data_IF_023312206137
#
_entry.id   IF_023312206137
#
_cell.length_a   1.000
_cell.length_b   1.000
_cell.length_c   1.000
_cell.angle_alpha   90.00
_cell.angle_beta   90.00
_cell.angle_gamma   90.00
#
_symmetry.space_group_name_H-M   'P 1'
#
loop_
_entity.id
_entity.type
_entity.pdbx_description
1 polymer ?
#
# COMPACT_ATOMS: atom_id res chain seq x y z
N UNK A 1 -53.40 -7.55 -5.15
CA UNK A 1 -53.28 -7.90 -3.81
C UNK A 1 -51.79 -6.55 -4.00
N UNK A 2 -52.17 -5.77 -2.89
CA UNK A 2 -50.98 -4.93 -2.58
C UNK A 2 -49.74 -5.11 -1.76
N UNK A 3 -48.82 -6.01 -2.39
CA UNK A 3 -47.77 -6.03 -1.48
C UNK A 3 -46.75 -4.71 -0.87
N UNK A 4 -47.44 -4.99 0.68
CA UNK A 4 -47.01 -4.05 1.66
C UNK A 4 -45.09 -4.24 1.46
N UNK A 5 -44.59 -2.93 0.98
CA UNK A 5 -43.39 -2.38 0.78
C UNK A 5 -43.11 -2.17 1.91
N UNK A 6 -42.64 -2.88 2.70
CA UNK A 6 -42.02 -2.23 4.29
C UNK A 6 -40.73 -1.50 4.29
N UNK A 7 -41.07 -0.22 4.51
CA UNK A 7 -40.01 0.84 4.71
C UNK A 7 -38.85 0.57 5.70
N UNK A 8 -37.51 0.25 5.79
CA UNK A 8 -36.74 0.24 6.70
C UNK A 8 -36.04 1.31 6.66
N UNK A 9 -35.72 2.02 8.45
CA UNK A 9 -35.00 3.17 8.58
C UNK A 9 -33.76 2.87 8.48
N UNK A 10 -32.57 3.88 7.99
CA UNK A 10 -31.61 3.23 9.17
C UNK A 10 -31.44 3.64 10.64
N UNK A 11 -30.80 2.78 11.41
CA UNK A 11 -30.93 3.13 12.71
C UNK A 11 -29.59 3.24 13.18
N UNK A 12 -28.39 3.19 13.03
CA UNK A 12 -27.29 3.64 12.94
C UNK A 12 -26.50 3.18 12.60
N UNK A 13 -25.19 4.03 11.99
CA UNK A 13 -23.89 4.17 11.24
C UNK A 13 -23.80 2.48 10.39
N UNK A 14 -23.35 2.02 9.60
CA UNK A 14 -23.06 0.58 8.83
C UNK A 14 -21.69 0.67 9.47
N UNK A 15 -21.23 -0.96 10.50
CA UNK A 15 -20.25 -0.81 11.33
C UNK A 15 -19.42 -1.98 11.01
N UNK A 16 -18.29 -2.39 11.40
CA UNK A 16 -17.21 -3.50 10.92
C UNK A 16 -17.21 -4.40 12.31
N UNK A 17 -17.91 -5.61 12.30
CA UNK A 17 -17.89 -6.65 13.01
C UNK A 17 -17.45 -7.46 13.27
N UNK A 18 -16.15 -8.46 13.51
CA UNK A 18 -15.50 -9.62 13.33
C UNK A 18 -14.95 -9.85 11.55
N UNK A 19 -14.71 -8.76 11.37
CA UNK A 19 -14.42 -8.22 9.45
C UNK A 19 -15.42 -8.36 8.87
N UNK A 20 -16.68 -7.81 9.11
CA UNK A 20 -17.89 -8.03 8.23
C UNK A 20 -18.95 -6.82 8.22
N UNK A 21 -19.26 -6.17 7.65
CA UNK A 21 -20.35 -4.47 7.40
C UNK A 21 -21.43 -5.26 8.24
N UNK A 22 -21.80 -4.86 9.17
CA UNK A 22 -22.83 -5.18 9.57
C UNK A 22 -24.16 -3.62 9.24
N UNK A 23 -25.14 -3.67 8.91
CA UNK A 23 -25.96 -3.28 8.25
C UNK A 23 -26.95 -3.18 9.62
N UNK A 24 -27.71 -1.86 10.45
CA UNK A 24 -28.67 -1.27 11.37
C UNK A 24 -29.63 -0.98 10.87
N UNK A 25 -30.83 -1.19 10.11
CA UNK A 25 -32.18 -0.81 9.99
C UNK A 25 -33.05 -0.93 10.87
N UNK A 26 -34.48 -0.39 11.06
CA UNK A 26 -35.35 -0.52 11.73
C UNK A 26 -36.02 -1.77 12.23
N UNK A 27 -35.60 -2.69 10.93
CA UNK A 27 -36.08 -4.40 11.22
C UNK A 27 -35.69 -5.19 11.71
N UNK A 28 -33.84 -5.05 12.01
CA UNK A 28 -33.10 -5.56 13.40
C UNK A 28 -31.74 -5.66 11.96
N UNK A 29 -31.02 -6.24 13.24
CA UNK A 29 -29.61 -6.35 12.40
C UNK A 29 -29.44 -7.69 12.11
N UNK A 30 -29.33 -7.51 10.52
CA UNK A 30 -28.62 -9.01 9.78
C UNK A 30 -27.16 -9.31 10.13
N UNK A 31 -27.46 -10.43 10.84
CA UNK A 31 -26.27 -11.00 11.24
C UNK A 31 -25.42 -11.87 10.08
N UNK A 32 -26.10 -12.05 9.31
CA UNK A 32 -25.61 -13.54 8.06
C UNK A 32 -25.48 -12.84 6.49
N UNK A 33 -24.76 -11.83 6.52
CA UNK A 33 -23.96 -10.68 5.70
C UNK A 33 -22.74 -11.84 4.92
N UNK A 34 -22.36 -11.85 3.73
CA UNK A 34 -21.38 -12.48 2.83
C UNK A 34 -20.19 -12.17 3.76
N UNK A 35 -18.80 -12.55 3.31
CA UNK A 35 -17.97 -12.90 3.75
C UNK A 35 -17.46 -12.24 2.31
N UNK A 36 -16.45 -11.48 2.96
CA UNK A 36 -15.33 -10.26 2.47
C UNK A 36 -15.86 -9.93 0.68
N UNK A 37 -16.66 -9.19 1.26
CA UNK A 37 -17.06 -8.06 0.14
C UNK A 37 -18.78 -8.08 -0.52
N UNK A 38 -19.17 -7.29 0.82
CA UNK A 38 -20.81 -6.75 0.57
C UNK A 38 -21.31 -6.74 -0.56
N UNK A 39 -22.37 -7.52 -1.09
CA UNK A 39 -22.73 -7.22 -2.68
C UNK A 39 -23.88 -5.78 -2.75
N UNK A 40 -23.47 -4.73 -1.78
CA UNK A 40 -24.69 -3.68 -1.59
C UNK A 40 -23.42 -2.73 -2.09
N UNK A 41 -22.35 -3.18 -2.42
CA UNK A 41 -20.95 -1.74 -2.67
C UNK A 41 -20.18 -2.72 -3.77
N UNK A 42 -20.59 -3.74 -4.25
CA UNK A 42 -19.81 -4.37 -5.28
C UNK A 42 -20.59 -4.21 -6.78
N UNK A 43 -21.63 -3.39 -5.93
CA UNK A 43 -22.06 -2.70 -7.98
C UNK A 43 -21.66 -1.56 -8.57
N UNK A 44 -20.71 -1.55 -9.29
CA UNK A 44 -20.51 -0.73 -10.15
C UNK A 44 -21.56 0.13 -10.45
N UNK A 45 -21.38 1.08 -10.71
CA UNK A 45 -22.22 2.76 -10.88
C UNK A 45 -23.79 2.18 -11.44
N UNK A 46 -23.42 0.88 -12.33
CA UNK A 46 -24.38 0.27 -12.91
C UNK A 46 -25.52 -0.04 -12.57
N UNK A 47 -25.91 0.08 -11.25
CA UNK A 47 -27.41 -0.50 -10.91
C UNK A 47 -27.86 0.02 -9.66
N UNK A 48 -27.69 1.75 -9.41
CA UNK A 48 -29.00 2.17 -8.42
C UNK A 48 -30.38 1.89 -8.37
N UNK A 49 -30.86 1.21 -9.19
CA UNK A 49 -32.66 0.65 -8.68
C UNK A 49 -33.00 0.29 -7.29
N UNK A 50 -32.03 -0.74 -7.04
CA UNK A 50 -32.35 -1.35 -5.98
C UNK A 50 -32.51 -0.59 -4.31
N UNK A 51 -31.54 0.60 -4.36
CA UNK A 51 -31.48 1.36 -3.35
C UNK A 51 -32.70 2.66 -3.27
N UNK A 52 -33.16 2.48 -4.83
CA UNK A 52 -34.10 3.75 -5.22
C UNK A 52 -35.66 3.02 -4.75
N UNK A 53 -34.79 1.55 -4.82
CA UNK A 53 -36.71 0.72 -4.69
C UNK A 53 -37.17 0.82 -2.97
N UNK A 54 -35.73 1.20 -2.11
CA UNK A 54 -36.30 1.24 -0.61
C UNK A 54 -36.32 2.04 0.11
N UNK A 55 -36.31 3.03 -0.67
CA UNK A 55 -36.34 4.65 -0.26
C UNK A 55 -35.68 4.95 0.85
N UNK A 56 -34.89 4.33 1.10
CA UNK A 56 -33.54 4.67 2.08
C UNK A 56 -32.20 5.37 1.14
N UNK A 57 -32.17 7.05 1.62
CA UNK A 57 -31.06 7.90 1.06
C UNK A 57 -29.84 7.04 2.05
N UNK A 58 -29.03 6.85 0.59
CA UNK A 58 -27.66 6.69 1.15
C UNK A 58 -27.12 8.06 2.16
N UNK A 59 -26.67 7.63 3.51
CA UNK A 59 -25.99 8.39 4.41
C UNK A 59 -24.09 9.31 3.49
N UNK A 60 -24.15 10.20 4.20
CA UNK A 60 -22.68 10.65 3.55
C UNK A 60 -21.47 9.93 3.53
N UNK A 61 -21.21 9.13 4.75
CA UNK A 61 -20.06 8.04 4.86
C UNK A 61 -20.49 7.06 3.95
N UNK A 62 -21.56 6.70 3.63
CA UNK A 62 -21.72 5.20 2.50
C UNK A 62 -21.40 5.77 1.61
N UNK A 63 -21.89 7.37 1.12
CA UNK A 63 -21.46 7.80 -0.28
C UNK A 63 -19.60 7.89 -0.22
N UNK A 64 -19.21 8.78 0.47
CA UNK A 64 -18.15 8.64 0.54
C UNK A 64 -17.22 7.27 0.28
N UNK A 65 -17.62 6.42 1.13
CA UNK A 65 -17.21 5.10 1.04
C UNK A 65 -17.17 4.48 -0.72
N UNK A 66 -18.63 4.76 -1.14
CA UNK A 66 -18.39 4.49 -2.45
C UNK A 66 -17.61 5.09 -3.42
N UNK A 67 -17.35 6.60 -3.26
CA UNK A 67 -16.70 7.46 -4.29
C UNK A 67 -14.98 6.37 -3.56
N UNK A 68 -14.40 6.35 -2.89
CA UNK A 68 -13.16 5.55 -2.53
C UNK A 68 -12.88 4.58 -3.45
N UNK A 69 -14.44 3.18 -3.59
CA UNK A 69 -14.04 2.51 -4.16
C UNK A 69 -14.06 2.28 -6.09
N UNK A 70 -14.44 3.82 -6.77
CA UNK A 70 -14.49 3.77 -7.87
C UNK A 70 -12.96 3.19 -8.65
N UNK A 71 -13.52 2.56 -9.47
CA UNK A 71 -12.42 1.98 -10.34
C UNK A 71 -11.33 2.87 -10.85
N UNK A 72 -10.18 2.53 -11.02
CA UNK A 72 -9.22 3.50 -11.87
C UNK A 72 -9.13 3.07 -13.36
N UNK A 73 -8.96 4.32 -13.95
CA UNK A 73 -9.46 4.50 -15.61
C UNK A 73 -10.31 5.10 -16.22
N UNK A 74 -10.47 5.04 -16.97
CA UNK A 74 -11.56 5.98 -17.86
C UNK A 74 -12.67 4.99 -17.89
N UNK A 75 -14.03 5.51 -17.52
CA UNK A 75 -15.10 4.81 -17.68
C UNK A 75 -16.34 5.34 -18.12
N UNK A 76 -16.45 5.38 -19.24
CA UNK A 76 -17.06 6.96 -20.06
C UNK A 76 -18.56 6.23 -19.45
N UNK A 77 -19.10 4.80 -20.22
CA UNK A 77 -20.21 4.81 -19.57
C UNK A 77 -21.28 4.88 -18.87
N UNK A 78 -20.09 4.60 -17.39
CA UNK A 78 -20.15 4.28 -15.81
C UNK A 78 -20.17 6.14 -15.54
N UNK A 79 -19.86 7.46 -16.00
CA UNK A 79 -19.31 8.11 -15.50
C UNK A 79 -20.94 9.12 -16.12
N UNK A 80 -21.42 9.09 -17.56
CA UNK A 80 -22.48 9.28 -18.07
C UNK A 80 -23.53 8.57 -16.69
N UNK A 81 -24.17 7.67 -16.76
CA UNK A 81 -24.76 6.72 -16.10
C UNK A 81 -24.51 7.53 -14.36
N UNK A 82 -23.42 7.76 -13.80
CA UNK A 82 -23.20 8.65 -12.56
C UNK A 82 -23.87 9.91 -12.37
N UNK A 83 -23.54 10.63 -13.69
CA UNK A 83 -24.34 12.43 -14.14
C UNK A 83 -25.69 12.47 -14.50
N UNK A 84 -26.25 11.29 -14.83
CA UNK A 84 -27.44 10.80 -15.07
C UNK A 84 -28.50 10.93 -13.26
N UNK A 85 -27.94 10.13 -12.74
CA UNK A 85 -28.22 9.66 -11.69
C UNK A 85 -28.28 11.05 -10.69
N UNK A 86 -26.81 11.36 -10.32
CA UNK A 86 -27.10 12.60 -10.19
C UNK A 86 -27.84 14.19 -9.97
N UNK A 87 -28.24 14.33 -11.60
CA UNK A 87 -29.14 15.17 -11.80
C UNK A 87 -30.88 14.56 -11.60
N UNK A 88 -30.68 13.32 -11.55
CA UNK A 88 -32.28 13.17 -11.03
C UNK A 88 -32.31 13.39 -9.62
N UNK A 89 -31.06 12.98 -8.77
CA UNK A 89 -31.20 13.34 -7.09
C UNK A 89 -31.06 14.96 -6.78
N UNK A 90 -30.69 16.01 -7.91
CA UNK A 90 -30.80 17.50 -7.57
C UNK A 90 -32.04 17.75 -7.94
N UNK A 91 -32.58 17.08 -9.63
CA UNK A 91 -33.97 17.85 -9.53
C UNK A 91 -35.13 17.62 -8.56
N UNK A 92 -34.93 16.27 -7.83
CA UNK A 92 -35.75 15.62 -6.89
C UNK A 92 -35.72 16.75 -5.76
N UNK A 93 -34.84 17.06 -4.87
CA UNK A 93 -34.60 17.92 -4.31
C UNK A 93 -35.27 19.08 -4.02
N UNK A 94 -35.05 19.85 -5.10
CA UNK A 94 -35.38 21.14 -5.61
C UNK A 94 -37.41 20.97 -5.98
N UNK A 95 -37.57 19.80 -6.12
CA UNK A 95 -39.42 19.76 -6.56
C UNK A 95 -39.83 19.70 -4.59
N UNK A 96 -38.73 19.36 -3.70
CA UNK A 96 -39.30 19.17 -2.18
C UNK A 96 -39.23 20.28 -1.85
N UNK A 97 -38.69 21.03 -1.75
CA UNK A 97 -37.98 22.06 -0.90
C UNK A 97 -39.32 23.44 -0.91
N UNK A 98 -40.71 22.96 -1.19
CA UNK A 98 -41.81 24.15 -1.49
C UNK A 98 -42.35 24.08 -0.15
N UNK A 99 -42.59 23.15 1.00
CA UNK A 99 -43.42 22.38 2.27
C UNK A 99 -42.45 22.84 3.26
N UNK A 100 -42.58 24.07 4.22
CA UNK A 100 -42.22 23.59 5.24
C UNK A 100 -42.66 22.83 6.51
N UNK A 101 -42.19 21.90 6.93
CA UNK A 101 -42.16 21.00 7.53
C UNK A 101 -41.20 20.12 8.86
N UNK A 102 -40.24 20.97 9.69
CA UNK A 102 -39.94 19.97 10.77
C UNK A 102 -38.98 19.28 10.95
N UNK A 103 -38.81 17.95 10.28
CA UNK A 103 -38.36 16.96 10.02
C UNK A 103 -37.50 16.55 8.72
N UNK A 104 -37.71 18.21 7.88
CA UNK A 104 -36.53 17.40 6.51
C UNK A 104 -35.33 18.04 6.52
N UNK A 105 -34.66 18.44 7.19
CA UNK A 105 -33.07 18.96 7.56
C UNK A 105 -32.02 17.39 6.85
N UNK A 106 -32.66 16.96 7.58
CA UNK A 106 -32.06 15.07 6.93
C UNK A 106 -32.42 14.89 5.88
N UNK A 107 -33.15 15.29 5.21
CA UNK A 107 -33.71 14.20 3.62
C UNK A 107 -33.07 15.23 2.69
N UNK A 108 -32.85 17.04 3.35
CA UNK A 108 -32.33 17.54 1.76
C UNK A 108 -30.85 17.62 1.76
N UNK A 109 -30.34 17.08 3.18
CA UNK A 109 -28.66 17.10 3.30
C UNK A 109 -28.47 15.99 2.75
N UNK A 110 -29.26 14.85 2.84
CA UNK A 110 -28.62 13.57 2.11
C UNK A 110 -29.05 13.72 0.68
N UNK A 111 -30.00 14.32 0.27
CA UNK A 111 -30.06 14.49 -1.57
C UNK A 111 -28.90 15.73 -1.79
N UNK A 112 -28.70 16.59 -1.21
CA UNK A 112 -27.48 17.65 -1.59
C UNK A 112 -25.86 16.51 -1.57
N UNK A 113 -26.00 15.70 -0.81
CA UNK A 113 -24.72 15.03 -0.84
C UNK A 113 -24.54 13.72 -1.52
N UNK A 114 -25.94 13.46 -1.99
CA UNK A 114 -26.25 12.15 -3.20
C UNK A 114 -25.54 13.17 -4.71
N UNK A 115 -26.18 14.37 -4.45
CA UNK A 115 -26.17 15.28 -6.05
C UNK A 115 -24.36 15.45 -5.80
N UNK A 116 -24.26 15.73 -4.80
CA UNK A 116 -22.17 15.78 -4.87
C UNK A 116 -21.30 14.73 -5.33
N UNK A 117 -21.86 13.80 -4.68
CA UNK A 117 -21.70 12.30 -5.05
C UNK A 117 -21.61 11.69 -6.35
N UNK A 118 -22.54 11.82 -7.32
CA UNK A 118 -22.90 11.57 -8.60
C UNK A 118 -21.97 12.63 -9.41
N UNK A 119 -21.84 13.88 -9.00
CA UNK A 119 -20.62 14.84 -9.60
C UNK A 119 -19.48 14.34 -10.02
N UNK A 120 -19.05 14.17 -8.86
CA UNK A 120 -17.94 13.32 -8.82
C UNK A 120 -17.15 12.12 -8.97
N UNK A 121 -18.59 11.35 -8.72
CA UNK A 121 -18.31 10.30 -9.17
C UNK A 121 -18.15 10.26 -10.95
N UNK A 122 -18.83 10.77 -11.84
CA UNK A 122 -18.81 10.74 -12.88
C UNK A 122 -17.89 11.80 -13.45
N UNK A 123 -17.23 13.04 -13.02
CA UNK A 123 -15.70 13.23 -13.06
C UNK A 123 -14.63 12.39 -12.89
N UNK A 124 -14.73 11.71 -11.83
CA UNK A 124 -13.45 10.66 -11.77
C UNK A 124 -13.42 9.50 -12.54
N UNK A 125 -14.67 8.92 -13.27
CA UNK A 125 -15.12 7.73 -13.83
C UNK A 125 -14.60 8.15 -15.33
N UNK A 126 -14.89 9.94 -15.30
CA UNK A 126 -14.33 10.29 -17.23
C UNK A 126 -13.13 10.66 -16.68
N UNK A 127 -12.26 10.79 -15.98
CA UNK A 127 -10.92 11.36 -15.77
C UNK A 127 -10.11 10.24 -15.36
N UNK A 128 -10.26 8.96 -15.01
CA UNK A 128 -8.95 8.07 -14.65
C UNK A 128 -9.34 7.28 -13.23
N UNK A 129 -9.95 7.97 -12.50
CA UNK A 129 -9.92 7.89 -11.25
C UNK A 129 -10.09 8.83 -10.19
N UNK A 130 -9.87 8.60 -9.03
CA UNK A 130 -9.05 9.69 -7.92
C UNK A 130 -8.04 9.51 -7.86
N UNK A 131 -7.60 10.83 -8.01
CA UNK A 131 -5.91 10.97 -7.96
C UNK A 131 -5.18 10.44 -6.57
N UNK A 132 -4.13 9.67 -6.79
CA UNK A 132 -3.48 9.05 -5.46
C UNK A 132 -2.58 10.22 -4.54
N UNK A 133 -2.72 10.52 -3.27
CA UNK A 133 -1.63 11.12 -2.88
C UNK A 133 -0.52 10.53 -2.72
N UNK A 134 0.64 11.30 -2.85
CA UNK A 134 2.11 11.10 -2.73
C UNK A 134 1.74 10.59 -0.99
N UNK A 135 2.84 9.16 -1.38
CA UNK A 135 2.64 8.37 0.14
C UNK A 135 4.26 8.39 -0.03
N UNK A 136 4.45 8.12 1.08
CA UNK A 136 5.86 7.88 1.42
C UNK A 136 6.13 7.63 3.01
N UNK A 137 7.50 7.48 3.38
CA UNK A 137 7.98 8.26 4.97
C UNK A 137 9.29 8.20 5.43
N UNK A 138 9.03 8.72 6.44
CA UNK A 138 10.32 8.87 6.95
C UNK A 138 10.79 8.22 8.23
N UNK A 139 11.80 7.45 8.29
CA UNK A 139 12.79 7.25 9.38
C UNK A 139 13.12 8.35 10.57
N UNK A 140 12.53 7.37 11.54
CA UNK A 140 13.21 8.40 12.83
C UNK A 140 13.67 7.47 14.17
N UNK A 141 14.73 7.97 15.15
CA UNK A 141 15.08 6.78 16.05
C UNK A 141 14.80 8.28 17.30
N UNK A 142 14.89 7.51 18.68
CA UNK A 142 14.78 7.58 19.76
C UNK A 142 15.98 8.61 20.28
N UNK A 143 16.25 10.21 20.33
CA UNK A 143 17.50 10.73 21.31
C UNK A 143 17.36 11.18 22.51
N UNK A 144 17.76 10.45 23.98
CA UNK A 144 17.25 11.36 24.90
C UNK A 144 15.99 10.92 25.25
N UNK A 145 14.78 11.60 25.18
CA UNK A 145 13.32 11.49 24.89
C UNK A 145 12.53 12.52 23.69
N UNK A 146 13.30 12.20 22.86
CA UNK A 146 12.44 12.98 21.49
C UNK A 146 13.21 11.85 20.17
N UNK A 147 12.15 12.22 19.38
CA UNK A 147 11.98 10.96 18.15
C UNK A 147 12.49 12.26 17.01
N UNK A 148 13.28 12.16 16.80
CA UNK A 148 14.24 12.69 15.48
C UNK A 148 14.54 12.02 14.16
N UNK A 149 14.27 12.34 13.10
CA UNK A 149 14.61 11.73 11.50
C UNK A 149 16.41 11.13 11.39
N UNK A 150 16.21 10.29 11.18
CA UNK A 150 17.90 10.02 10.65
C UNK A 150 18.60 10.84 9.81
N UNK A 151 19.61 11.36 9.75
CA UNK A 151 20.36 12.10 8.99
C UNK A 151 21.09 11.33 8.24
N UNK A 152 22.46 11.89 7.65
CA UNK A 152 23.44 11.30 6.73
C UNK A 152 24.41 10.15 7.53
N UNK A 153 24.41 11.00 8.83
CA UNK A 153 25.22 9.66 9.84
C UNK A 153 24.40 8.71 10.94
N UNK A 154 24.16 7.74 10.56
CA UNK A 154 23.47 6.96 11.27
C UNK A 154 24.23 6.97 12.98
N UNK A 155 23.14 6.95 13.87
CA UNK A 155 23.78 6.43 14.98
C UNK A 155 24.11 5.27 15.47
N UNK A 156 25.64 5.46 16.37
CA UNK A 156 25.50 4.13 16.53
C UNK A 156 24.91 3.01 17.15
N UNK A 157 24.23 3.49 17.88
CA UNK A 157 23.12 2.90 18.92
C UNK A 157 21.58 4.06 18.83
N UNK A 158 20.88 3.00 18.22
CA UNK A 158 19.98 3.12 18.83
C UNK A 158 18.70 2.53 20.32
N UNK A 159 17.79 3.02 20.68
CA UNK A 159 16.95 2.19 21.98
C UNK A 159 15.61 2.27 20.77
N UNK A 160 15.18 2.79 19.92
CA UNK A 160 13.64 2.87 19.51
C UNK A 160 13.89 3.53 17.91
N UNK A 161 13.16 2.91 17.21
CA UNK A 161 13.24 3.10 15.47
C UNK A 161 11.55 3.05 15.03
N UNK A 162 11.16 3.94 14.25
CA UNK A 162 10.02 4.63 14.06
C UNK A 162 9.63 4.88 12.35
N UNK A 163 8.75 4.65 11.89
CA UNK A 163 8.54 5.14 10.39
C UNK A 163 7.39 5.94 10.80
N UNK A 164 7.84 7.51 10.41
CA UNK A 164 6.66 8.01 10.39
C UNK A 164 5.93 8.30 9.11
N UNK A 165 4.84 7.72 8.88
CA UNK A 165 3.97 8.12 7.24
C UNK A 165 3.70 9.31 7.19
N UNK A 166 3.97 9.65 5.58
CA UNK A 166 3.68 10.47 4.67
C UNK A 166 2.17 10.11 3.58
N UNK A 167 1.72 11.55 3.66
CA UNK A 167 0.49 11.44 3.40
C UNK A 167 0.34 13.08 2.52
N UNK A 168 0.68 13.08 0.96
CA UNK A 168 0.57 14.99 0.86
C UNK A 168 -0.39 14.93 -0.25
N UNK A 169 -1.28 15.34 -0.67
CA UNK A 169 -2.39 15.70 -1.79
C UNK A 169 -2.12 17.18 -2.14
N UNK A 170 -1.54 17.13 -3.85
CA UNK A 170 -1.61 17.92 -4.76
C UNK A 170 -2.80 19.32 -4.58
N UNK A 171 -4.30 18.69 -4.39
CA UNK A 171 -5.53 18.90 -4.02
C UNK A 171 -6.59 18.58 -3.12
N UNK A 172 -7.09 18.68 -2.32
CA UNK A 172 -7.93 17.97 -1.36
C UNK A 172 -9.36 17.89 -2.06
N UNK A 173 -10.10 16.58 -2.08
CA UNK A 173 -11.13 16.38 -3.17
C UNK A 173 -12.71 17.29 -2.61
N UNK A 174 -12.55 18.35 -1.77
CA UNK A 174 -13.71 18.77 -1.18
C UNK A 174 -14.86 17.81 -0.35
N UNK A 175 -14.53 16.47 -0.15
CA UNK A 175 -15.28 15.85 0.97
C UNK A 175 -14.86 15.39 1.82
N UNK A 176 -14.67 16.09 2.93
CA UNK A 176 -14.31 15.71 4.18
C UNK A 176 -14.11 14.40 4.44
N UNK A 177 -14.94 13.27 4.73
CA UNK A 177 -14.68 11.88 4.87
C UNK A 177 -13.54 11.24 4.02
N UNK A 178 -13.36 12.17 2.77
CA UNK A 178 -12.34 11.40 1.54
C UNK A 178 -11.11 11.79 2.01
N UNK A 179 -11.17 12.93 2.50
CA UNK A 179 -10.12 13.57 2.65
C UNK A 179 -9.72 13.10 4.10
N UNK A 180 -10.21 12.74 5.53
CA UNK A 180 -10.18 12.39 6.02
C UNK A 180 -9.44 11.12 5.95
N UNK A 181 -9.76 10.44 5.35
CA UNK A 181 -9.28 9.06 4.88
C UNK A 181 -8.09 8.96 4.30
N UNK A 182 -7.68 9.88 3.41
CA UNK A 182 -6.47 10.05 1.71
C UNK A 182 -5.27 10.86 2.82
N UNK A 183 -6.39 11.77 3.24
CA UNK A 183 -5.02 12.90 3.64
C UNK A 183 -4.51 13.14 4.85
N UNK A 184 -5.13 12.39 5.69
CA UNK A 184 -4.88 12.32 7.15
C UNK A 184 -3.59 11.15 7.44
N UNK A 185 -2.51 12.36 7.69
CA UNK A 185 -1.55 11.57 8.00
C UNK A 185 -1.16 10.37 9.41
N UNK A 186 -1.31 9.01 8.90
CA UNK A 186 -1.73 8.43 10.04
C UNK A 186 -0.17 8.87 11.20
N UNK A 187 -0.11 8.16 12.09
CA UNK A 187 0.37 8.81 13.49
C UNK A 187 1.46 7.39 13.78
N UNK A 188 2.98 8.47 13.64
CA UNK A 188 3.88 7.13 13.79
C UNK A 188 3.78 5.99 14.95
N UNK A 189 2.71 6.44 15.76
CA UNK A 189 2.64 5.04 16.75
C UNK A 189 1.49 5.00 16.89
N UNK A 190 1.13 3.55 17.43
CA UNK A 190 -0.47 3.14 17.65
C UNK A 190 -0.57 2.66 19.09
N UNK A 191 -1.82 2.89 19.73
CA UNK A 191 -2.40 2.05 20.57
C UNK A 191 -2.39 0.63 20.68
N UNK A 192 -2.36 -0.03 21.69
CA UNK A 192 -2.15 -1.72 21.49
C UNK A 192 -3.35 -2.43 21.23
N UNK A 193 -4.80 -1.78 21.00
CA UNK A 193 -6.13 -2.34 20.63
C UNK A 193 -6.30 -1.55 19.53
N UNK A 194 -5.36 -1.07 18.61
CA UNK A 194 -5.63 -0.69 16.90
C UNK A 194 -5.13 -1.93 15.96
N UNK A 195 -4.73 -2.55 16.27
CA UNK A 195 -4.48 -3.71 15.24
C UNK A 195 -5.66 -4.23 14.72
N UNK A 196 -7.20 -4.81 15.05
CA UNK A 196 -7.91 -5.45 14.82
C UNK A 196 -8.70 -4.34 13.26
N UNK A 197 -8.54 -3.12 13.09
CA UNK A 197 -8.61 -2.38 11.73
C UNK A 197 -8.11 -3.05 10.31
N UNK A 198 -6.69 -3.37 10.88
CA UNK A 198 -5.80 -3.49 9.81
C UNK A 198 -6.33 -4.16 8.51
N UNK A 199 -7.44 -5.15 8.78
CA UNK A 199 -7.94 -5.57 7.56
C UNK A 199 -9.01 -5.17 6.76
N UNK A 200 -10.06 -4.04 7.66
CA UNK A 200 -10.81 -3.11 7.00
C UNK A 200 -9.75 -1.69 5.73
N UNK A 201 -8.75 -1.48 5.77
CA UNK A 201 -8.12 -0.75 4.50
C UNK A 201 -7.62 -1.31 2.92
N UNK A 202 -7.54 -2.39 3.19
CA UNK A 202 -7.81 -3.06 1.12
C UNK A 202 -9.09 -2.99 1.37
N UNK A 203 -9.88 -3.20 2.04
CA UNK A 203 -11.42 -3.48 1.46
C UNK A 203 -12.06 -1.62 1.59
N UNK A 204 -11.92 -1.16 1.93
CA UNK A 204 -11.81 0.61 2.31
C UNK A 204 -11.28 1.55 1.45
N UNK A 205 -10.17 1.01 0.68
CA UNK A 205 -8.78 1.64 -0.45
C UNK A 205 -8.48 0.87 -1.40
N UNK A 206 -9.41 -0.13 -2.42
CA UNK A 206 -9.20 -0.89 -3.48
C UNK A 206 -8.30 -0.78 -4.11
N UNK A 207 -8.50 0.96 -4.39
CA UNK A 207 -7.33 1.40 -5.67
C UNK A 207 -6.84 2.52 -5.43
N UNK A 208 -6.27 2.17 -3.73
CA UNK A 208 -5.19 3.23 -3.05
C UNK A 208 -4.10 2.22 -2.69
N UNK A 209 -3.80 1.19 -2.95
CA UNK A 209 -3.26 0.30 -2.15
C UNK A 209 -1.97 1.03 -1.55
N UNK A 210 -1.15 1.93 -2.16
CA UNK A 210 0.14 2.64 -1.70
C UNK A 210 0.15 3.36 0.20
N UNK A 211 -1.78 3.92 -0.05
CA UNK A 211 -2.23 4.34 1.00
C UNK A 211 -2.76 4.10 2.00
N UNK A 212 -2.96 2.46 1.92
CA UNK A 212 -3.15 0.97 2.90
C UNK A 212 -1.61 0.72 3.74
N UNK A 213 -0.50 0.68 2.60
CA UNK A 213 0.42 0.32 2.90
C UNK A 213 1.17 1.49 3.87
N UNK A 214 0.74 3.07 3.57
CA UNK A 214 1.11 4.02 4.46
C UNK A 214 1.04 3.36 5.74
N UNK A 215 -0.59 3.20 6.17
CA UNK A 215 -1.11 2.97 7.30
C UNK A 215 -0.96 1.59 8.19
N UNK A 216 -0.04 1.30 7.57
CA UNK A 216 0.70 -0.05 8.06
C UNK A 216 1.95 0.06 9.04
N UNK A 217 2.53 0.99 8.42
CA UNK A 217 3.68 1.96 8.67
C UNK A 217 3.96 1.77 10.50
N UNK A 218 3.12 2.16 11.05
CA UNK A 218 2.48 2.20 12.38
C UNK A 218 3.05 1.04 13.49
N UNK A 219 2.57 -0.24 12.57
CA UNK A 219 2.12 -1.71 12.73
C UNK A 219 3.44 -2.14 12.81
N UNK A 220 4.54 -2.11 11.86
CA UNK A 220 5.57 -2.95 11.22
C UNK A 220 6.44 -3.17 11.92
N UNK A 221 7.14 -1.93 12.68
CA UNK A 221 8.47 -2.28 13.48
C UNK A 221 7.93 -2.77 14.52
N UNK A 222 6.76 -2.52 15.42
CA UNK A 222 6.57 -2.92 16.65
C UNK A 222 6.28 -4.57 16.62
N UNK A 223 6.51 -5.18 15.74
CA UNK A 223 6.50 -6.83 15.87
C UNK A 223 7.40 -7.70 16.36
N UNK A 224 8.76 -6.30 17.05
CA UNK A 224 9.67 -6.93 17.71
C UNK A 224 9.33 -7.89 19.50
N UNK A 225 8.09 -7.25 19.92
CA UNK A 225 7.08 -7.46 20.72
C UNK A 225 5.84 -7.81 20.47
N UNK A 226 5.15 -7.81 19.45
CA UNK A 226 3.78 -8.23 19.28
C UNK A 226 3.51 -8.65 18.03
N UNK A 227 1.92 -8.39 17.43
CA UNK A 227 1.29 -8.88 16.27
C UNK A 227 2.24 -7.93 15.00
N UNK A 228 2.27 -8.75 14.33
CA UNK A 228 2.97 -7.87 13.10
C UNK A 228 1.80 -8.08 11.78
N UNK A 229 1.66 -7.13 10.82
CA UNK A 229 1.09 -7.01 9.41
C UNK A 229 0.72 -8.34 9.20
N UNK A 230 -0.24 -9.22 9.03
CA UNK A 230 -0.09 -10.80 8.95
C UNK A 230 0.33 -10.73 7.57
N UNK A 231 0.71 -11.77 7.16
CA UNK A 231 1.05 -12.15 5.44
C UNK A 231 -0.75 -12.08 4.74
N UNK A 232 -1.53 -12.67 5.06
CA UNK A 232 -2.92 -12.67 4.46
C UNK A 232 -2.86 -10.93 4.34
N UNK A 233 -2.92 -9.86 5.21
CA UNK A 233 -3.36 -8.73 5.05
C UNK A 233 -3.00 -7.75 3.68
N UNK A 234 -1.02 -8.53 3.28
CA UNK A 234 -0.54 -8.38 2.53
C UNK A 234 -0.53 -9.05 1.12
N UNK A 235 -1.35 -10.03 1.37
CA UNK A 235 -2.23 -10.61 0.30
C UNK A 235 -3.36 -9.91 -0.44
N UNK A 236 -3.87 -9.33 0.66
CA UNK A 236 -5.01 -8.11 0.12
C UNK A 236 -4.50 -6.52 -0.31
N UNK A 237 -3.39 -6.24 -0.08
CA UNK A 237 -2.40 -5.50 -1.06
C UNK A 237 -2.52 -5.95 -2.56
N UNK A 238 -1.70 -7.37 -2.35
CA UNK A 238 -1.87 -7.87 -4.06
C UNK A 238 -2.95 -7.28 -4.67
N UNK A 239 -4.30 -7.81 -4.30
CA UNK A 239 -5.68 -7.81 -5.13
C UNK A 239 -6.59 -6.72 -5.08
N UNK A 240 -5.49 -4.95 -4.43
CA UNK A 240 -5.67 -4.24 -4.52
C UNK A 240 -5.44 -3.34 -5.61
N UNK A 241 -5.91 -2.12 -6.58
CA UNK A 241 -5.02 -1.33 -7.43
C UNK A 241 -4.34 -0.33 -6.80
N UNK A 242 -3.44 0.53 -7.97
CA UNK A 242 -2.92 1.84 -7.84
C UNK A 242 -1.39 1.25 -7.66
N UNK A 243 -0.59 2.45 -6.95
CA UNK A 243 0.21 2.20 -7.16
C UNK A 243 0.97 1.34 -6.63
N UNK A 244 2.80 0.93 -6.38
CA UNK A 244 3.32 0.40 -5.48
C UNK A 244 4.83 1.39 -4.93
N UNK A 245 4.67 2.01 -4.02
CA UNK A 245 5.85 3.15 -4.02
C UNK A 245 6.42 2.09 -2.88
N UNK A 246 7.38 2.97 -2.06
CA UNK A 246 8.57 3.07 -1.10
C UNK A 246 8.09 2.34 -0.09
N UNK A 247 6.80 2.72 0.92
CA UNK A 247 5.35 2.10 1.43
C UNK A 247 5.36 0.58 2.10
N UNK A 248 5.17 0.33 0.37
CA UNK A 248 5.05 -1.09 0.22
C UNK A 248 6.48 -1.79 0.41
N UNK A 249 7.50 -1.23 -0.44
CA UNK A 249 8.66 -1.77 -0.31
C UNK A 249 9.03 -1.59 0.94
N UNK A 250 9.20 -1.01 1.62
CA UNK A 250 9.52 -1.25 3.15
C UNK A 250 9.18 -2.07 4.45
N UNK A 251 7.75 -2.41 3.91
CA UNK A 251 7.59 -3.78 4.51
C UNK A 251 7.65 -5.00 4.00
N UNK A 252 7.59 -5.12 2.19
CA UNK A 252 8.09 -5.91 1.75
C UNK A 252 9.84 -6.63 2.66
N UNK A 253 10.63 -5.52 2.18
CA UNK A 253 11.57 -5.60 2.74
C UNK A 253 11.70 -5.94 4.21
N UNK A 254 10.89 -5.57 5.03
CA UNK A 254 11.28 -5.81 6.39
C UNK A 254 10.80 -7.32 7.09
N UNK A 255 9.66 -7.22 6.08
CA UNK A 255 9.18 -9.34 6.22
C UNK A 255 10.29 -10.54 5.58
N UNK A 256 10.52 -9.56 4.73
CA UNK A 256 11.74 -10.77 3.63
C UNK A 256 12.94 -10.49 4.84
N UNK A 257 13.59 -9.88 5.56
CA UNK A 257 14.31 -9.89 6.07
C UNK A 257 14.24 -10.38 7.24
N UNK A 258 13.20 -10.80 8.10
CA UNK A 258 12.31 -11.10 8.63
C UNK A 258 12.19 -12.84 8.33
N UNK A 259 12.23 -13.22 7.85
CA UNK A 259 11.64 -14.38 6.87
C UNK A 259 10.37 -15.08 7.74
N UNK A 260 9.16 -13.99 7.07
CA UNK A 260 7.97 -14.74 7.48
C UNK A 260 7.44 -15.20 6.40
N UNK A 261 6.77 -16.57 6.56
CA UNK A 261 5.95 -17.22 6.08
C UNK A 261 5.30 -16.59 4.69
N UNK A 262 5.33 -16.66 3.77
CA UNK A 262 4.06 -16.17 2.41
C UNK A 262 4.90 -15.24 1.64
N UNK A 263 5.95 -14.60 2.24
CA UNK A 263 6.79 -13.82 1.57
C UNK A 263 7.14 -14.13 -0.08
N UNK A 264 7.90 -15.42 -0.18
CA UNK A 264 8.51 -15.98 -1.05
C UNK A 264 7.03 -16.20 -2.41
N UNK A 265 5.88 -16.55 -2.32
CA UNK A 265 4.87 -16.43 -3.14
C UNK A 265 4.21 -15.12 -3.82
N UNK A 266 4.27 -14.39 -2.37
CA UNK A 266 4.03 -12.78 -2.77
C UNK A 266 4.69 -12.10 -3.82
N UNK A 267 5.61 -12.16 -3.24
CA UNK A 267 6.76 -11.38 -3.92
C UNK A 267 7.22 -12.07 -5.38
N UNK A 268 6.45 -13.23 -5.86
CA UNK A 268 6.98 -14.12 -7.29
C UNK A 268 5.32 -13.81 -7.93
N UNK A 269 3.80 -13.73 -7.22
CA UNK A 269 3.02 -13.27 -7.51
C UNK A 269 2.75 -11.88 -8.52
N UNK A 270 3.42 -10.94 -7.43
CA UNK A 270 3.75 -9.47 -7.82
C UNK A 270 4.22 -9.44 -9.16
N UNK A 271 5.88 -10.32 -8.69
CA UNK A 271 6.80 -10.42 -10.17
C UNK A 271 5.75 -10.67 -11.60
N UNK A 272 5.05 -12.14 -11.26
CA UNK A 272 4.58 -12.57 -12.72
C UNK A 272 3.30 -10.91 -12.73
N UNK A 273 2.79 -10.60 -12.43
CA UNK A 273 2.40 -9.34 -12.58
C UNK A 273 3.05 -7.97 -13.22
N UNK A 274 4.17 -8.23 -13.02
CA UNK A 274 5.03 -6.85 -13.49
C UNK A 274 4.95 -5.98 -12.45
N UNK A 275 4.39 -5.98 -11.07
CA UNK A 275 4.40 -4.63 -10.62
C UNK A 275 5.16 -4.98 -9.67
N UNK A 276 6.09 -5.85 -9.26
CA UNK A 276 6.91 -5.83 -8.17
C UNK A 276 8.21 -4.19 -7.78
N UNK A 277 7.72 -4.02 -6.94
CA UNK A 277 8.72 -2.73 -7.30
C UNK A 277 10.46 -3.06 -6.38
N UNK A 278 10.56 -4.22 -7.21
CA UNK A 278 11.86 -4.59 -6.53
C UNK A 278 13.59 -3.66 -6.30
N UNK A 279 13.68 -2.28 -7.17
CA UNK A 279 14.51 -1.37 -6.47
C UNK A 279 14.26 -0.62 -5.76
N UNK A 280 13.35 -0.18 -5.33
CA UNK A 280 12.83 -0.05 -4.01
C UNK A 280 12.82 -1.09 -3.10
N UNK A 281 12.43 -2.03 -3.09
CA UNK A 281 12.34 -3.53 -1.82
C UNK A 281 13.98 -3.33 -1.81
N UNK A 282 14.80 -2.94 -2.54
CA UNK A 282 16.39 -3.41 -2.44
C UNK A 282 17.08 -2.22 -1.45
N UNK A 283 16.82 -0.64 -2.17
CA UNK A 283 16.96 0.36 -1.17
C UNK A 283 16.61 0.32 0.26
N UNK A 284 14.99 -0.46 0.29
CA UNK A 284 14.40 0.16 1.84
C UNK A 284 14.95 -1.08 2.67
N UNK A 285 15.28 -2.37 2.02
CA UNK A 285 16.00 -3.09 2.66
C UNK A 285 17.55 -3.53 3.58
N UNK A 286 18.54 -2.39 2.12
CA UNK A 286 19.85 -1.60 2.94
C UNK A 286 19.14 -0.56 4.34
N UNK A 287 18.27 0.45 4.41
CA UNK A 287 17.74 0.67 5.53
C UNK A 287 17.13 -0.16 6.63
N UNK A 288 16.32 -1.69 6.03
CA UNK A 288 16.22 -1.98 7.62
C UNK A 288 16.93 -2.34 8.03
N UNK A 289 18.22 -3.00 7.29
CA UNK A 289 19.61 -3.85 7.54
C UNK A 289 19.98 -3.24 9.01
N UNK A 290 20.31 -1.67 8.38
CA UNK A 290 20.94 -0.68 9.13
C UNK A 290 20.52 -0.31 10.57
N UNK A 291 18.84 0.47 10.22
CA UNK A 291 18.07 1.20 11.40
C UNK A 291 17.40 -0.01 12.08
N UNK A 292 17.43 -1.83 11.66
CA UNK A 292 16.69 -2.05 13.07
C UNK A 292 17.58 -3.61 13.28
N UNK A 293 16.69 -4.12 13.96
CA UNK A 293 17.41 -5.34 14.55
C UNK A 293 17.41 -6.60 13.38
N UNK A 294 17.19 -6.50 11.91
CA UNK A 294 17.26 -7.52 10.78
C UNK A 294 18.95 -7.55 10.88
N UNK A 295 19.04 -8.69 10.12
CA UNK A 295 20.16 -9.62 10.04
C UNK A 295 20.81 -9.39 8.55
N UNK A 296 21.97 -9.42 7.99
CA UNK A 296 22.39 -9.55 6.71
C UNK A 296 21.63 -10.99 6.11
N UNK A 297 21.97 -11.88 6.91
CA UNK A 297 22.32 -13.60 6.86
C UNK A 297 20.73 -14.14 6.64
N UNK A 298 19.85 -13.59 7.51
CA UNK A 298 18.65 -13.87 7.12
C UNK A 298 18.36 -13.58 5.65
N UNK A 299 18.63 -12.15 5.59
CA UNK A 299 18.01 -11.95 4.77
C UNK A 299 18.48 -12.24 2.93
N UNK A 300 19.89 -12.13 3.35
CA UNK A 300 20.44 -13.33 1.86
C UNK A 300 20.08 -14.38 2.04
N UNK A 301 19.40 -15.31 2.84
CA UNK A 301 18.75 -16.79 2.81
C UNK A 301 17.40 -16.80 2.38
N UNK A 302 16.77 -15.94 2.69
CA UNK A 302 15.60 -15.38 2.11
C UNK A 302 15.45 -15.10 0.39
N UNK A 303 16.74 -14.60 0.25
CA UNK A 303 16.66 -13.83 -1.10
C UNK A 303 16.91 -14.76 -1.71
N UNK A 304 18.08 -15.97 -1.56
CA UNK A 304 18.30 -16.97 -2.05
C UNK A 304 17.12 -18.29 -1.97
N UNK A 305 16.21 -18.17 -1.65
CA UNK A 305 14.92 -19.15 -1.38
C UNK A 305 14.06 -18.46 -2.66
N UNK A 306 14.52 -17.13 -2.81
CA UNK A 306 13.23 -16.22 -3.68
C UNK A 306 13.84 -16.49 -5.18
N UNK A 307 15.10 -16.85 -5.13
CA UNK A 307 15.94 -16.97 -6.48
C UNK A 307 15.72 -18.72 -7.01
N UNK A 308 16.12 -19.53 -6.03
CA UNK A 308 15.54 -20.53 -6.34
C UNK A 308 14.04 -21.31 -6.63
N UNK A 309 13.38 -20.45 -6.02
CA UNK A 309 11.96 -20.73 -6.45
C UNK A 309 11.36 -19.60 -7.57
N UNK A 310 12.72 -19.40 -8.68
CA UNK A 310 12.55 -18.67 -10.17
C UNK A 310 12.99 -17.45 -9.92
N UNK A 311 12.57 -16.56 -9.22
CA UNK A 311 12.50 -15.09 -8.86
C UNK A 311 14.02 -14.64 -9.14
N UNK A 312 14.69 -15.56 -9.60
CA UNK A 312 16.34 -14.66 -9.98
C UNK A 312 16.22 -13.01 -10.82
N UNK A 313 15.50 -12.80 -11.36
CA UNK A 313 16.12 -11.50 -11.92
C UNK A 313 15.22 -10.41 -11.51
N UNK A 314 14.73 -11.21 -10.32
CA UNK A 314 14.25 -9.59 -9.25
C UNK A 314 14.75 -9.95 -8.24
N UNK A 315 15.60 -10.67 -7.93
CA UNK A 315 16.26 -10.68 -6.88
C UNK A 315 17.98 -10.10 -6.87
N UNK A 316 18.29 -10.11 -8.40
CA UNK A 316 19.52 -9.31 -9.02
C UNK A 316 18.62 -7.91 -8.63
N UNK A 317 17.12 -7.48 -9.42
CA UNK A 317 17.07 -6.15 -9.36
C UNK A 317 17.21 -5.57 -7.64
N UNK A 318 16.44 -6.12 -7.07
CA UNK A 318 17.02 -5.97 -5.25
C UNK A 318 17.84 -6.04 -4.66
N UNK A 319 19.00 -6.75 -5.03
CA UNK A 319 20.73 -6.67 -4.80
C UNK A 319 21.18 -5.82 -5.17
N UNK A 320 21.02 -5.18 -6.58
CA UNK A 320 21.55 -4.30 -7.38
C UNK A 320 21.14 -3.07 -6.47
N UNK A 321 20.18 -2.83 -5.98
CA UNK A 321 19.57 -1.78 -5.77
C UNK A 321 20.32 -1.53 -3.98
N UNK A 322 20.32 -2.96 -3.28
CA UNK A 322 20.67 -2.98 -2.04
C UNK A 322 22.03 -2.68 -1.98
N UNK A 323 23.07 -2.98 -2.92
CA UNK A 323 24.48 -2.95 -2.79
C UNK A 323 24.77 -1.55 -2.34
N UNK A 324 24.52 -0.07 -3.13
CA UNK A 324 25.41 1.20 -3.10
C UNK A 324 24.95 1.52 -1.37
N UNK A 325 23.53 1.02 -0.62
CA UNK A 325 23.91 1.18 0.85
C UNK A 325 24.08 0.42 1.63
N UNK A 326 24.68 -0.65 1.49
CA UNK A 326 25.06 -1.61 2.12
C UNK A 326 26.39 -1.72 2.20
N UNK A 327 27.58 -1.19 1.20
CA UNK A 327 28.90 -1.08 0.93
C UNK A 327 29.11 -0.16 1.66
N UNK A 328 30.87 -0.54 2.43
CA UNK A 328 31.43 0.35 3.12
C UNK A 328 31.69 1.73 2.62
N UNK A 329 31.15 2.92 3.07
CA UNK A 329 31.46 4.31 2.90
C UNK A 329 32.92 4.57 3.03
N UNK A 330 33.45 5.69 2.56
CA UNK A 330 34.72 6.53 3.58
C UNK A 330 35.28 6.03 4.74
N UNK A 331 36.33 5.48 4.81
CA UNK A 331 36.60 5.46 6.34
C UNK A 331 35.76 4.17 7.13
N UNK A 332 35.00 3.39 6.62
CA UNK A 332 34.13 2.51 7.13
C UNK A 332 34.51 1.31 7.03
N UNK A 333 34.99 0.43 7.85
CA UNK A 333 35.24 -0.85 8.24
C UNK A 333 34.40 -1.98 7.40
N UNK A 334 35.60 -2.68 6.05
CA UNK A 334 35.38 -3.92 5.71
C UNK A 334 35.52 -4.98 6.89
N UNK A 335 34.01 -5.25 6.30
CA UNK A 335 33.67 -6.81 7.14
C UNK A 335 33.28 -7.90 6.51
N UNK A 336 33.07 -8.76 7.26
CA UNK A 336 33.23 -10.41 6.42
C UNK A 336 31.71 -10.73 5.97
N UNK A 337 30.53 -10.07 6.75
CA UNK A 337 29.62 -9.79 5.34
C UNK A 337 29.22 -9.20 4.66
N UNK A 338 29.81 -8.04 4.49
CA UNK A 338 30.00 -7.28 3.07
C UNK A 338 31.02 -7.77 1.98
N UNK A 339 31.59 -8.96 2.12
CA UNK A 339 32.22 -9.98 1.61
C UNK A 339 31.01 -11.12 0.92
N UNK A 340 30.43 -11.71 2.49
CA UNK A 340 29.44 -13.12 1.91
C UNK A 340 28.21 -12.34 0.82
N UNK A 341 27.48 -10.58 1.13
CA UNK A 341 27.10 -9.95 0.41
C UNK A 341 27.17 -9.67 -0.97
N UNK A 342 28.59 -9.66 -1.23
CA UNK A 342 28.97 -9.39 -2.77
C UNK A 342 29.20 -10.93 -3.36
N UNK A 343 29.39 -11.39 -2.77
CA UNK A 343 29.68 -12.75 -3.15
C UNK A 343 28.88 -13.65 -3.37
N UNK A 344 27.33 -13.23 -2.43
CA UNK A 344 25.92 -13.66 -2.85
C UNK A 344 25.12 -12.70 -4.31
N UNK A 345 25.73 -11.52 -4.69
CA UNK A 345 25.24 -10.81 -5.83
C UNK A 345 26.10 -11.25 -6.67
N UNK A 346 27.38 -11.53 -7.06
CA UNK A 346 28.24 -12.42 -7.59
C UNK A 346 27.46 -13.38 -8.28
N UNK A 347 26.75 -13.77 -7.85
CA UNK A 347 25.87 -15.81 -7.83
C UNK A 347 24.25 -15.37 -8.52
N UNK A 348 23.74 -14.71 -8.02
CA UNK A 348 22.54 -14.25 -8.52
C UNK A 348 22.94 -12.88 -10.06
N UNK A 349 24.08 -12.69 -9.93
CA UNK A 349 23.97 -11.46 -11.21
C UNK A 349 24.28 -12.14 -12.32
N UNK A 350 25.33 -13.76 -12.06
CA UNK A 350 25.90 -14.77 -12.92
C UNK A 350 24.27 -15.44 -13.38
N UNK A 351 23.25 -16.04 -12.44
CA UNK A 351 22.17 -16.86 -12.92
C UNK A 351 21.12 -15.83 -13.83
N UNK A 352 20.94 -14.78 -13.35
CA UNK A 352 20.30 -13.59 -13.94
C UNK A 352 20.28 -13.05 -15.39
N UNK A 353 21.75 -13.48 -15.91
CA UNK A 353 22.57 -12.93 -17.08
C UNK A 353 22.61 -11.51 -16.91
N UNK A 354 23.17 -11.02 -15.55
CA UNK A 354 22.98 -9.34 -15.71
C UNK A 354 23.84 -8.88 -15.86
N UNK A 355 24.16 -7.25 -16.27
CA UNK A 355 25.28 -6.71 -17.28
C UNK A 355 24.56 -4.81 -16.24
N UNK A 356 25.88 -4.51 -16.58
CA UNK A 356 25.71 -2.94 -16.26
C UNK A 356 27.00 -2.37 -15.05
N UNK A 357 27.58 -2.13 -14.78
CA UNK A 357 28.18 -1.73 -14.06
C UNK A 357 27.55 -0.90 -12.67
N UNK A 358 28.11 -1.32 -11.66
CA UNK A 358 27.66 -0.85 -10.21
C UNK A 358 29.12 -0.19 -9.83
N UNK A 359 29.11 1.23 -9.74
CA UNK A 359 30.24 2.51 -9.69
C UNK A 359 30.80 2.31 -8.47
N UNK A 360 30.34 1.80 -6.88
CA UNK A 360 30.63 2.05 -5.99
C UNK A 360 31.23 0.33 -6.16
N UNK A 361 30.52 -0.72 -6.32
CA UNK A 361 31.43 -1.83 -6.67
C UNK A 361 33.19 -1.58 -7.24
N UNK A 362 32.70 -1.29 -8.89
CA UNK A 362 33.92 -1.04 -9.49
C UNK A 362 35.10 -0.12 -8.82
N UNK A 363 34.56 0.59 -8.16
CA UNK A 363 35.79 1.35 -7.17
C UNK A 363 36.60 0.14 -6.61
N UNK A 364 35.92 -0.64 -5.18
CA UNK A 364 36.27 -1.48 -4.93
C UNK A 364 37.11 -2.47 -5.77
N UNK A 365 36.64 -2.50 -6.60
CA UNK A 365 37.33 -3.66 -7.97
C UNK A 365 38.79 -3.03 -8.65
N UNK A 366 39.04 -1.88 -8.47
CA UNK A 366 40.30 -1.54 -8.82
C UNK A 366 41.04 -1.27 -7.91
N UNK A 367 40.90 -1.56 -6.48
CA UNK A 367 41.50 -1.41 -5.66
C UNK A 367 42.53 -3.11 -5.67
N UNK A 368 43.87 -2.35 -5.30
CA UNK A 368 45.03 -3.00 -4.89
C UNK A 368 44.96 -4.40 -3.78
N UNK A 369 44.18 -4.28 -2.82
CA UNK A 369 44.19 -5.25 -1.68
C UNK A 369 43.62 -6.44 -1.73
N UNK A 370 44.25 -7.08 -1.51
CA UNK A 370 44.29 -8.83 -1.63
C UNK A 370 43.12 -9.54 -0.38
N UNK A 371 42.20 -8.81 0.23
CA UNK A 371 41.37 -9.30 1.20
C UNK A 371 39.75 -9.55 0.23
N UNK A 372 39.37 -10.92 0.71
CA UNK A 372 38.10 -11.64 0.33
C UNK A 372 37.33 -10.37 -0.09
N UNK A 373 36.53 -9.77 0.36
CA UNK A 373 35.68 -8.50 -0.40
C UNK A 373 36.59 -8.25 -1.33
N UNK A 374 37.61 -7.71 -1.80
CA UNK A 374 37.87 -7.04 -3.16
C UNK A 374 38.12 -8.35 -4.28
N UNK A 375 38.34 -9.36 -4.10
CA UNK A 375 38.23 -10.40 -4.73
C UNK A 375 36.75 -10.86 -5.10
N UNK A 376 35.77 -10.49 -4.36
CA UNK A 376 34.23 -10.71 -4.59
C UNK A 376 33.69 -9.38 -5.93
N UNK A 377 33.93 -8.27 -5.30
CA UNK A 377 34.06 -7.15 -5.96
C UNK A 377 34.54 -7.11 -7.42
N UNK A 378 35.75 -7.28 -7.95
CA UNK A 378 36.57 -7.83 -8.72
C UNK A 378 35.39 -8.72 -9.63
N UNK A 379 35.14 -10.02 -9.28
CA UNK A 379 34.47 -10.84 -9.54
C UNK A 379 33.11 -10.55 -9.77
N UNK A 380 31.93 -9.94 -9.29
CA UNK A 380 31.11 -9.07 -9.92
C UNK A 380 30.99 -8.07 -10.86
N UNK A 381 32.21 -7.58 -10.52
CA UNK A 381 32.49 -6.21 -11.78
C UNK A 381 32.94 -6.96 -13.00
N UNK A 382 33.72 -8.10 -12.95
CA UNK A 382 34.09 -8.61 -13.99
C UNK A 382 32.86 -9.27 -14.82
N UNK A 383 31.29 -9.71 -13.98
CA UNK A 383 30.49 -10.29 -14.56
C UNK A 383 29.66 -9.34 -14.97
N UNK A 384 29.32 -8.12 -15.18
CA UNK A 384 28.31 -7.02 -14.93
C UNK A 384 29.02 -5.91 -16.44
N UNK A 385 30.29 -6.28 -16.56
CA UNK A 385 31.20 -5.48 -17.51
C UNK A 385 31.86 -6.79 -18.27
N UNK A 386 31.60 -7.62 -18.61
CA UNK A 386 31.39 -8.77 -19.47
C UNK A 386 30.81 -8.42 -20.75
N UNK A 387 31.69 -8.32 -21.78
CA UNK A 387 30.72 -7.87 -23.42
C UNK A 387 30.25 -9.31 -23.81
N UNK A 388 29.11 -9.68 -24.15
CA UNK A 388 28.40 -11.19 -24.45
C UNK A 388 29.71 -11.01 -25.63
N UNK A 389 30.47 -12.41 -26.16
CA UNK A 389 31.20 -12.45 -27.33
C UNK A 389 30.15 -12.78 -28.59
N UNK A 390 30.30 -11.52 -29.43
CA UNK A 390 29.14 -11.17 -30.51
C UNK A 390 29.59 -12.55 -31.28
N UNK A 391 28.09 -13.00 -31.54
CA UNK A 391 28.00 -14.55 -32.09
C UNK A 391 28.21 -14.07 -33.62
N UNK A 392 29.27 -14.14 -34.19
CA UNK A 392 29.92 -14.36 -35.37
C UNK A 392 29.05 -15.47 -36.01
N UNK A 393 27.60 -15.03 -36.99
CA UNK A 393 26.76 -15.50 -37.69
C UNK A 393 27.62 -15.76 -38.69
#
# INVERSE_FOLDING_TARGET
MTSATQAYTYAAPSSLIDGRLGLATSGGRALSGPAVAPRFFSGVVTRAAPAAAGRVEPLPADLAQALLRLPRGCHQDAADRAAKIGAEVGAKASSEGGSEGGLEGGTRAGSEAGFEAGRLAARWLAGGGLADPECGHVWRHMVGASMVDFGDGEPEHFTEVRLQPVLRTTAPTGHRLIDEVLLREPYDWSMSKSGGTLRAWPAMLPSHREVVAVNFLPFLLRGHWGEWAAPAELASLDLAEGPLGESTAVILAYLLAGRVPGMIPLILSMAARGDLPAEAIGRQLALVLRRTWREIRPAVAALTELAEAGGQREVWRIVRALLPGMLPGEGQRITVTHAELVAFAADVARWAGARGEIPVVAEFARSRRTIRFVHECKRLHAQLTATEPTAVV
#
